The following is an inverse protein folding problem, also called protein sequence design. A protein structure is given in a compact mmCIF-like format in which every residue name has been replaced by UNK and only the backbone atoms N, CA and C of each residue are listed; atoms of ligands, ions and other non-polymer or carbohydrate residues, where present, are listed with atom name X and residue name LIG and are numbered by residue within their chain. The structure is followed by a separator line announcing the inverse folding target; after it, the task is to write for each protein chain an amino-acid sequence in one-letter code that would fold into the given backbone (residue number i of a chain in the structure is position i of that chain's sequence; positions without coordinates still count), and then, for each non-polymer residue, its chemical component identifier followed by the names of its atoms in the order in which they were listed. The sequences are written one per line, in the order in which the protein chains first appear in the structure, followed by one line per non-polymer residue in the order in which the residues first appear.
data_IF_916025216141
#
_entry.id   IF_916025216141
#
_cell.length_a   1.000
_cell.length_b   1.000
_cell.length_c   1.000
_cell.angle_alpha   90.00
_cell.angle_beta   90.00
_cell.angle_gamma   90.00
#
_symmetry.space_group_name_H-M   'P 1'
#
loop_
_entity.id
_entity.type
_entity.pdbx_description
1 polymer ?
#
# COMPACT_ATOMS: atom_id res chain seq x y z
N UNK A 1 23.10 -6.90 10.85
CA UNK A 1 22.35 -7.14 9.28
C UNK A 1 22.32 -5.65 8.86
N UNK A 2 22.94 -5.61 7.43
CA UNK A 2 22.62 -4.20 7.14
C UNK A 2 21.33 -4.17 6.45
N UNK A 3 20.49 -3.33 6.47
CA UNK A 3 19.24 -2.82 5.85
C UNK A 3 19.15 -2.06 4.58
N UNK A 4 19.05 -1.72 3.23
CA UNK A 4 18.77 -0.77 2.49
C UNK A 4 17.20 -0.52 2.34
N UNK A 5 16.70 0.62 3.13
CA UNK A 5 15.61 1.29 2.48
C UNK A 5 15.21 2.46 1.48
N UNK A 6 14.70 1.69 0.12
CA UNK A 6 14.48 2.53 -0.38
C UNK A 6 13.39 3.62 -0.69
N UNK A 7 13.18 4.81 -0.46
CA UNK A 7 12.42 5.05 -0.14
C UNK A 7 11.96 6.32 1.39
N UNK A 8 12.02 7.59 1.32
CA UNK A 8 12.14 8.41 2.66
C UNK A 8 10.53 8.63 3.06
N UNK A 9 9.54 8.59 2.30
CA UNK A 9 8.06 8.55 2.85
C UNK A 9 8.07 8.22 3.75
N UNK A 10 6.43 8.52 4.62
CA UNK A 10 6.03 8.27 6.18
C UNK A 10 5.96 7.04 6.36
N UNK A 11 6.03 5.73 5.56
CA UNK A 11 5.91 4.97 5.63
C UNK A 11 7.48 4.53 5.98
N UNK A 12 7.99 4.51 4.97
CA UNK A 12 9.51 4.45 4.97
C UNK A 12 9.99 4.51 6.13
N UNK A 13 9.94 6.19 6.49
CA UNK A 13 10.52 6.60 7.82
C UNK A 13 10.29 5.86 8.82
N UNK A 14 8.98 5.61 9.11
CA UNK A 14 8.42 4.12 10.20
C UNK A 14 8.88 3.15 10.10
N UNK A 15 8.88 3.08 9.11
CA UNK A 15 9.83 1.49 8.77
C UNK A 15 11.21 1.20 8.68
N UNK A 16 11.64 2.28 8.61
CA UNK A 16 13.08 2.17 9.00
C UNK A 16 13.42 1.93 10.83
N UNK A 17 12.69 3.03 11.26
CA UNK A 17 12.50 2.78 12.88
C UNK A 17 12.58 1.93 13.38
N UNK A 18 11.54 1.09 12.75
CA UNK A 18 11.46 -0.31 13.47
C UNK A 18 12.03 -1.21 12.81
N UNK A 19 12.99 -1.23 11.92
CA UNK A 19 14.38 -2.02 11.46
C UNK A 19 15.54 -1.59 12.16
N UNK A 20 15.65 -0.70 12.63
CA UNK A 20 16.69 -0.20 13.56
C UNK A 20 17.13 -0.64 14.43
N UNK A 21 15.74 -1.19 15.44
CA UNK A 21 16.06 -1.59 16.60
C UNK A 21 16.71 -3.11 16.43
N UNK A 22 16.33 -3.89 15.48
CA UNK A 22 16.97 -5.29 15.04
C UNK A 22 18.39 -5.19 14.35
N UNK A 23 18.54 -4.23 12.98
CA UNK A 23 19.60 -3.88 12.18
C UNK A 23 20.90 -3.42 12.93
N UNK A 24 21.66 -3.89 12.02
CA UNK A 24 23.03 -3.10 12.90
C UNK A 24 23.20 -1.72 11.84
N UNK A 25 22.85 -1.26 10.71
CA UNK A 25 22.56 -0.26 10.05
C UNK A 25 21.48 -0.24 9.28
N UNK A 26 20.59 0.86 8.92
CA UNK A 26 19.52 0.91 8.32
C UNK A 26 19.88 2.48 7.27
N UNK A 27 20.44 2.45 5.97
CA UNK A 27 20.71 3.12 4.89
C UNK A 27 19.33 3.38 4.41
N UNK A 28 18.94 4.60 4.05
CA UNK A 28 18.02 5.09 3.59
C UNK A 28 18.11 5.92 1.91
N UNK A 29 17.45 5.38 1.26
CA UNK A 29 17.36 6.05 0.56
C UNK A 29 16.52 7.34 0.19
N UNK A 30 16.95 8.71 0.08
CA UNK A 30 16.42 9.60 -0.12
C UNK A 30 15.60 10.53 -1.49
N UNK A 31 14.93 11.06 -1.92
CA UNK A 31 14.75 11.08 -3.49
C UNK A 31 15.47 12.85 -3.09
N UNK A 32 15.41 13.57 -2.06
CA UNK A 32 15.92 14.99 -1.67
C UNK A 32 17.46 14.96 -0.77
N UNK A 33 17.86 15.49 -1.33
CA UNK A 33 19.62 16.23 -0.20
C UNK A 33 18.96 16.90 1.23
N UNK A 34 17.57 17.66 1.29
CA UNK A 34 17.19 18.20 2.20
C UNK A 34 16.60 17.36 3.24
N UNK A 35 16.13 16.09 2.76
CA UNK A 35 15.68 14.68 3.52
C UNK A 35 16.57 14.03 3.87
N UNK A 36 17.70 14.14 3.06
CA UNK A 36 18.71 13.28 3.80
C UNK A 36 19.95 14.33 5.02
N UNK A 37 20.28 14.87 4.23
CA UNK A 37 20.70 16.14 5.82
C UNK A 37 20.07 16.22 7.08
N UNK A 38 18.55 15.89 7.16
CA UNK A 38 17.96 15.83 8.25
C UNK A 38 18.24 15.08 8.83
N UNK A 39 17.85 13.72 8.06
CA UNK A 39 17.92 12.43 8.87
C UNK A 39 19.40 12.47 9.18
N UNK A 40 20.39 12.38 9.04
CA UNK A 40 21.82 12.30 8.74
C UNK A 40 22.56 13.05 9.99
N UNK A 41 22.04 14.57 10.31
CA UNK A 41 22.22 15.63 10.94
C UNK A 41 21.63 15.59 11.96
N UNK A 42 19.81 15.68 12.31
CA UNK A 42 19.00 15.75 13.26
C UNK A 42 18.53 14.52 13.61
N UNK A 43 18.73 13.70 12.90
CA UNK A 43 18.09 12.48 13.09
C UNK A 43 16.45 12.57 12.65
N UNK A 44 15.62 13.44 12.12
CA UNK A 44 14.72 13.35 12.00
C UNK A 44 14.02 13.27 10.22
N UNK A 45 13.16 12.95 9.58
CA UNK A 45 12.49 13.41 8.20
C UNK A 45 12.09 15.00 8.10
N UNK A 46 12.99 16.03 8.01
CA UNK A 46 11.58 17.27 7.91
C UNK A 46 10.63 17.17 7.16
N UNK A 47 10.38 16.51 6.60
CA UNK A 47 9.00 16.35 5.46
C UNK A 47 7.89 15.31 5.83
N UNK A 48 8.34 14.62 6.42
CA UNK A 48 7.33 13.47 6.80
C UNK A 48 7.48 12.76 8.46
N UNK A 49 6.65 12.94 9.35
CA UNK A 49 6.40 12.27 10.39
C UNK A 49 7.68 13.05 11.08
N UNK A 50 7.80 14.39 11.10
CA UNK A 50 8.61 15.47 11.53
C UNK A 50 9.15 15.27 13.20
N UNK A 51 7.97 15.10 14.18
CA UNK A 51 8.70 15.06 15.47
C UNK A 51 8.86 13.86 15.70
N UNK A 52 9.21 12.54 14.56
CA UNK A 52 9.98 11.59 14.96
C UNK A 52 11.09 11.06 14.73
N UNK A 53 11.51 11.06 16.07
CA UNK A 53 13.23 10.69 16.23
C UNK A 53 13.30 9.74 15.80
N UNK A 54 14.31 9.37 14.52
CA UNK A 54 14.94 8.17 13.96
C UNK A 54 16.33 7.33 15.27
N UNK A 55 16.33 6.41 15.26
CA UNK A 55 17.65 5.78 15.80
C UNK A 55 19.21 6.20 15.23
N UNK A 56 20.13 6.71 16.15
CA UNK A 56 21.20 6.78 15.25
C UNK A 56 22.18 5.99 14.56
N UNK A 57 21.38 4.67 14.50
CA UNK A 57 21.79 3.68 13.28
C UNK A 57 20.95 3.89 12.19
N UNK A 58 20.16 5.00 12.13
CA UNK A 58 19.35 5.12 10.89
C UNK A 58 20.28 6.02 9.84
N UNK A 59 20.75 6.01 8.84
CA UNK A 59 21.45 7.12 8.24
C UNK A 59 20.90 7.51 6.55
N UNK A 60 20.98 8.57 5.43
CA UNK A 60 20.73 8.79 4.54
C UNK A 60 21.40 9.34 3.51
N UNK A 61 21.13 8.79 2.52
CA UNK A 61 21.72 9.02 1.14
C UNK A 61 20.74 9.31 -0.07
N UNK A 62 21.36 10.05 -1.30
CA UNK A 62 20.83 10.00 -2.36
C UNK A 62 21.26 9.48 -3.49
N UNK A 63 22.33 9.16 -2.74
CA UNK A 63 23.16 7.85 -4.16
C UNK A 63 22.28 6.51 -3.92
N UNK A 64 21.63 6.02 -4.74
CA UNK A 64 21.03 4.63 -4.76
C UNK A 64 21.99 3.54 -4.54
N UNK A 65 23.18 3.51 -5.22
CA UNK A 65 24.31 3.11 -5.21
C UNK A 65 24.75 2.28 -3.79
N UNK A 66 25.44 3.63 -3.14
CA UNK A 66 25.53 4.33 -1.52
C UNK A 66 24.85 3.50 -0.57
N UNK A 67 23.09 3.35 -1.33
CA UNK A 67 22.45 3.00 -0.27
C UNK A 67 22.04 1.35 -0.01
N UNK A 68 22.81 1.31 -1.50
CA UNK A 68 22.30 -0.61 -1.81
C UNK A 68 23.73 -1.23 -1.24
N UNK A 69 24.61 -0.53 -1.10
CA UNK A 69 26.32 -1.20 -1.07
C UNK A 69 26.56 -1.95 0.47
N UNK A 70 26.71 -3.24 0.34
CA UNK A 70 26.42 -4.17 1.80
C UNK A 70 25.40 -4.85 2.38
N UNK A 71 23.87 -4.42 1.56
CA UNK A 71 22.77 -4.61 1.85
C UNK A 71 22.93 -5.93 2.00
N UNK A 72 22.09 -6.43 3.26
CA UNK A 72 21.62 -7.83 3.55
C UNK A 72 20.29 -8.16 3.06
N UNK A 73 19.72 -7.23 3.70
CA UNK A 73 17.94 -6.96 3.14
C UNK A 73 17.91 -5.52 2.59
N UNK A 74 16.76 -6.07 1.60
CA UNK A 74 16.27 -4.88 1.12
C UNK A 74 14.62 -4.39 1.07
N UNK A 75 14.36 -3.34 1.20
CA UNK A 75 12.75 -2.82 1.11
C UNK A 75 12.50 -1.57 0.30
N UNK A 76 11.84 -2.14 -0.10
CA UNK A 76 11.02 -0.78 -1.30
C UNK A 76 9.73 -0.54 -0.27
N UNK A 77 9.89 1.13 -0.56
CA UNK A 77 8.79 2.06 0.35
C UNK A 77 8.21 3.21 -1.13
N UNK A 78 8.13 3.32 -2.09
CA UNK A 78 8.35 3.71 -3.18
C UNK A 78 6.91 4.00 -3.19
N UNK A 79 6.39 5.21 -4.20
CA UNK A 79 4.83 5.06 -4.38
C UNK A 79 5.29 4.09 -5.87
N UNK A 80 3.65 3.28 -6.00
CA UNK A 80 3.48 2.34 -7.09
C UNK A 80 3.94 2.75 -8.96
N UNK A 81 3.54 3.79 -9.01
CA UNK A 81 4.11 4.68 -10.27
C UNK A 81 5.51 4.46 -10.27
N UNK A 82 6.50 4.90 -9.41
CA UNK A 82 7.57 4.72 -9.50
C UNK A 82 8.37 3.62 -9.16
N UNK A 83 7.95 2.58 -8.90
CA UNK A 83 8.30 1.18 -8.30
C UNK A 83 9.45 0.79 -9.58
N UNK A 84 9.01 0.85 -10.60
CA UNK A 84 9.48 -0.09 -11.80
C UNK A 84 10.91 0.33 -11.85
N UNK A 85 10.46 2.00 -12.32
CA UNK A 85 11.88 2.73 -12.67
C UNK A 85 13.10 2.79 -11.48
N UNK A 86 12.55 2.66 -10.28
CA UNK A 86 13.46 2.06 -8.99
C UNK A 86 13.98 0.91 -9.14
N UNK A 87 13.20 0.26 -9.00
CA UNK A 87 13.91 -1.04 -9.40
C UNK A 87 14.25 -1.00 -10.72
N UNK A 88 14.62 -1.15 -11.51
CA UNK A 88 15.35 -1.30 -12.80
C UNK A 88 16.60 -0.35 -12.36
N UNK A 89 16.79 0.65 -11.98
CA UNK A 89 18.11 1.36 -11.69
C UNK A 89 18.94 0.33 -10.33
N UNK A 90 18.13 -0.17 -9.62
CA UNK A 90 18.49 -0.91 -7.99
C UNK A 90 19.42 -2.24 -8.60
N UNK A 91 18.49 -2.38 -9.78
CA UNK A 91 18.77 -4.03 -10.01
C UNK A 91 19.99 -4.82 -9.76
N UNK A 92 20.95 -3.64 -10.88
CA UNK A 92 21.85 -3.95 -11.72
C UNK A 92 23.04 -3.94 -10.19
N UNK A 93 22.72 -3.38 -8.52
CA UNK A 93 23.44 -3.44 -7.22
C UNK A 93 23.25 -4.60 -6.54
N UNK A 94 22.11 -5.20 -6.64
CA UNK A 94 21.26 -6.19 -5.66
C UNK A 94 21.73 -7.85 -6.05
N UNK A 95 22.57 -7.95 -4.89
CA UNK A 95 22.98 -9.53 -5.09
C UNK A 95 22.13 -10.08 -5.36
N UNK A 96 22.27 -11.44 -5.82
CA UNK A 96 21.48 -12.33 -6.50
C UNK A 96 20.47 -13.20 -5.08
N UNK A 97 20.81 -12.96 -4.26
CA UNK A 97 20.34 -13.80 -2.75
C UNK A 97 19.99 -13.28 -1.87
N UNK A 98 19.82 -12.08 -2.25
CA UNK A 98 19.62 -10.71 -1.23
C UNK A 98 17.71 -10.84 -1.36
N UNK A 99 17.37 -11.02 0.17
CA UNK A 99 15.84 -11.05 0.26
C UNK A 99 15.29 -9.42 0.17
N UNK A 100 13.99 -9.54 -0.29
CA UNK A 100 13.20 -7.81 -0.78
C UNK A 100 12.44 -7.92 -0.53
N UNK A 101 11.79 -7.01 0.68
CA UNK A 101 10.75 -6.28 1.33
C UNK A 101 9.59 -5.38 0.04
N UNK A 102 8.65 -5.85 -0.37
CA UNK A 102 7.66 -4.98 -0.80
C UNK A 102 6.70 -4.30 0.12
N UNK A 103 6.88 -2.60 0.59
CA UNK A 103 5.73 -2.07 1.05
C UNK A 103 5.23 -1.48 0.63
N UNK A 104 5.27 -1.46 -1.40
CA UNK A 104 4.44 -0.27 -1.80
C UNK A 104 3.09 -1.07 -2.09
N UNK A 105 1.98 -0.40 -2.43
CA UNK A 105 0.25 -1.05 -2.60
C UNK A 105 -0.02 -0.66 -4.09
N UNK A 106 -0.31 -1.25 -4.67
CA UNK A 106 -0.60 -1.04 -5.39
C UNK A 106 -0.95 -2.09 -6.68
N UNK A 107 -1.38 -2.19 -8.24
CA UNK A 107 -1.20 -2.78 -9.40
C UNK A 107 -0.38 -1.97 -10.14
N UNK A 108 0.12 -2.78 -11.30
CA UNK A 108 0.88 -1.87 -12.27
C UNK A 108 -0.17 -1.56 -13.21
N UNK A 109 -0.46 -0.11 -13.40
CA UNK A 109 -1.05 0.21 -14.82
C UNK A 109 -0.44 -0.49 -16.24
N UNK A 110 -1.51 -0.70 -17.52
CA UNK A 110 -1.25 -1.50 -18.51
C UNK A 110 -0.78 -3.15 -18.08
N UNK A 111 0.33 -3.50 -17.45
CA UNK A 111 0.65 -5.28 -16.95
C UNK A 111 -0.77 -5.69 -16.20
N UNK A 112 -0.86 -5.25 -15.03
CA UNK A 112 -1.50 -5.49 -14.45
C UNK A 112 -0.96 -6.29 -13.38
N UNK A 113 0.28 -5.84 -13.29
CA UNK A 113 1.18 -6.47 -12.53
C UNK A 113 1.32 -6.18 -10.70
N UNK A 114 1.44 -7.11 -9.86
CA UNK A 114 1.14 -6.90 -8.03
C UNK A 114 2.62 -6.00 -8.03
N UNK A 115 2.81 -5.15 -7.44
CA UNK A 115 4.27 -4.50 -7.08
C UNK A 115 5.57 -5.78 -6.57
N UNK A 116 5.30 -6.57 -5.91
CA UNK A 116 6.35 -7.75 -6.09
C UNK A 116 6.48 -8.37 -7.12
N UNK A 117 5.56 -8.92 -7.78
CA UNK A 117 5.65 -9.12 -9.37
C UNK A 117 6.64 -8.14 -10.32
N UNK A 118 6.10 -6.52 -10.36
CA UNK A 118 6.97 -5.84 -10.42
C UNK A 118 8.78 -5.69 -10.17
N UNK A 119 8.99 -6.05 -8.80
CA UNK A 119 10.28 -6.30 -8.09
C UNK A 119 11.16 -7.47 -9.21
N UNK A 120 9.73 -8.56 -8.76
CA UNK A 120 10.68 -9.52 -9.15
C UNK A 120 10.92 -9.87 -10.92
N UNK A 121 10.15 -8.79 -11.56
CA UNK A 121 10.45 -8.52 -13.17
C UNK A 121 11.80 -7.82 -13.45
N UNK A 122 11.89 -7.14 -12.89
CA UNK A 122 13.30 -6.13 -12.66
C UNK A 122 14.55 -7.19 -11.94
N UNK A 123 14.03 -8.02 -11.20
CA UNK A 123 15.87 -8.30 -10.14
C UNK A 123 15.97 -9.55 -10.40
N UNK A 124 14.69 -10.54 -10.66
CA UNK A 124 14.96 -11.99 -11.66
C UNK A 124 14.86 -12.55 -10.65
N UNK A 125 14.60 -12.56 -9.29
CA UNK A 125 13.90 -13.77 -8.42
C UNK A 125 12.90 -13.67 -8.02
N UNK A 126 11.40 -14.09 -8.12
CA UNK A 126 10.13 -13.97 -7.06
C UNK A 126 10.68 -14.46 -5.80
N UNK A 127 11.65 -15.46 -5.78
CA UNK A 127 11.44 -16.60 -4.55
C UNK A 127 12.09 -16.03 -2.98
N UNK A 128 12.56 -14.51 -3.64
CA UNK A 128 13.12 -13.60 -2.67
C UNK A 128 12.51 -12.42 -2.29
N UNK A 129 11.29 -12.37 -2.91
CA UNK A 129 10.51 -11.13 -2.59
C UNK A 129 9.32 -11.69 -1.93
N UNK A 130 9.20 -10.61 -0.67
CA UNK A 130 7.90 -10.57 0.33
C UNK A 130 7.18 -9.84 0.07
N UNK A 131 5.65 -9.50 0.40
CA UNK A 131 4.88 -8.26 0.72
C UNK A 131 4.50 -7.94 1.74
N UNK A 132 4.20 -7.08 2.10
CA UNK A 132 3.83 -6.52 3.69
C UNK A 132 2.72 -5.53 3.24
N UNK A 133 1.27 -6.21 4.31
CA UNK A 133 0.08 -4.98 4.44
C UNK A 133 -0.69 -5.48 5.53
N UNK A 134 -1.40 -4.70 5.71
CA UNK A 134 -1.99 -4.38 7.40
C UNK A 134 -2.06 -3.59 7.58
N UNK A 135 -3.24 -2.58 8.86
CA UNK A 135 -3.32 -1.96 9.61
C UNK A 135 -2.17 -1.21 10.14
N UNK A 136 -1.43 -0.33 9.68
CA UNK A 136 -0.32 0.26 10.03
C UNK A 136 0.07 1.51 9.76
N UNK A 137 -1.25 2.43 9.79
CA UNK A 137 -0.69 3.81 10.19
C UNK A 137 0.87 4.23 10.44
N UNK A 138 1.43 4.93 9.76
CA UNK A 138 2.53 5.18 10.06
C UNK A 138 2.67 6.17 10.97
N UNK A 139 2.01 7.07 11.24
CA UNK A 139 1.57 8.27 12.68
C UNK A 139 1.63 7.35 13.53
N UNK A 140 0.82 6.61 13.89
CA UNK A 140 0.60 5.68 14.79
C UNK A 140 1.34 4.48 15.79
N UNK A 141 2.34 4.30 14.54
CA UNK A 141 3.13 3.45 14.78
C UNK A 141 4.75 3.99 15.35
N UNK A 142 4.77 5.57 15.02
CA UNK A 142 6.16 6.32 15.28
C UNK A 142 5.59 6.56 16.85
N UNK A 143 4.38 6.58 17.20
CA UNK A 143 3.79 6.85 18.73
C UNK A 143 3.59 5.62 19.54
N UNK A 144 4.00 4.34 19.22
CA UNK A 144 4.25 3.15 20.18
C UNK A 144 2.73 2.35 19.96
N UNK A 145 1.58 2.91 19.04
CA UNK A 145 0.49 2.18 18.91
C UNK A 145 0.73 0.73 18.76
N UNK A 146 -0.21 0.09 19.65
CA UNK A 146 -0.18 -1.41 18.89
C UNK A 146 -0.96 -1.76 17.46
N UNK A 147 0.04 -1.90 16.41
CA UNK A 147 -0.18 -2.55 15.05
C UNK A 147 0.32 -3.75 14.80
N UNK A 148 -0.43 -4.06 13.46
CA UNK A 148 -0.37 -5.51 13.28
C UNK A 148 -0.07 -5.63 11.61
N UNK A 149 0.58 -6.28 11.13
CA UNK A 149 1.15 -6.61 9.82
C UNK A 149 0.99 -7.82 9.10
N UNK A 150 0.54 -8.48 8.13
CA UNK A 150 0.78 -9.50 7.46
C UNK A 150 2.40 -9.77 6.39
N UNK A 151 3.12 -10.27 6.49
CA UNK A 151 4.35 -10.69 5.53
C UNK A 151 4.08 -11.88 4.98
N UNK A 152 3.52 -11.67 3.59
CA UNK A 152 3.55 -12.63 2.73
C UNK A 152 4.62 -12.74 1.91
N UNK A 153 5.05 -14.25 1.60
CA UNK A 153 6.27 -14.77 1.06
C UNK A 153 6.10 -16.17 0.18
N UNK A 154 6.68 -16.56 -0.96
CA UNK A 154 6.56 -17.48 -1.37
C UNK A 154 7.51 -18.89 -0.61
N UNK A 155 8.95 -18.00 -0.38
CA UNK A 155 9.49 -18.53 0.44
C UNK A 155 9.77 -17.84 2.19
N UNK A 156 9.57 -19.50 2.62
CA UNK A 156 9.20 -19.18 4.33
C UNK A 156 10.11 -18.65 5.04
N UNK A 157 11.81 -18.51 4.37
CA UNK A 157 12.99 -18.16 5.06
C UNK A 157 13.10 -16.92 5.13
N UNK A 158 12.74 -15.84 3.39
CA UNK A 158 12.39 -14.82 3.66
C UNK A 158 11.53 -14.20 4.14
N UNK A 159 10.59 -15.07 4.42
CA UNK A 159 9.35 -14.50 5.56
C UNK A 159 9.47 -14.36 6.72
N UNK A 160 10.44 -14.91 7.34
CA UNK A 160 10.81 -15.01 8.67
C UNK A 160 11.90 -13.85 9.08
N UNK A 161 12.66 -14.00 7.49
CA UNK A 161 13.80 -12.88 7.73
C UNK A 161 13.37 -11.21 8.02
N UNK A 162 12.07 -11.02 7.29
CA UNK A 162 11.40 -9.69 7.49
C UNK A 162 10.68 -9.97 8.68
N UNK A 163 9.91 -10.73 8.89
CA UNK A 163 9.57 -10.65 10.19
C UNK A 163 10.34 -10.64 11.57
N UNK A 164 11.47 -11.15 10.99
CA UNK A 164 12.53 -10.70 12.85
C UNK A 164 12.80 -9.66 12.85
N UNK A 165 13.10 -8.77 11.50
CA UNK A 165 13.50 -8.03 11.79
C UNK A 165 12.55 -6.51 12.22
N UNK A 166 11.62 -6.93 11.47
CA UNK A 166 10.33 -5.97 12.11
C UNK A 166 9.42 -6.18 13.33
N UNK A 167 9.48 -6.96 13.56
CA UNK A 167 8.73 -7.55 14.89
C UNK A 167 9.00 -7.08 15.75
N UNK A 168 7.91 -6.28 17.05
CA UNK A 168 8.22 -5.74 18.32
C UNK A 168 7.38 -6.32 19.04
N UNK A 169 7.12 -5.65 20.56
CA UNK A 169 5.77 -5.79 21.13
C UNK A 169 4.67 -4.99 20.89
N UNK A 170 5.08 -3.58 20.50
CA UNK A 170 3.92 -3.03 19.33
C UNK A 170 3.16 -3.15 18.28
N UNK A 171 4.29 -3.90 17.48
CA UNK A 171 4.50 -3.96 15.83
C UNK A 171 4.23 -5.69 15.75
N UNK A 172 3.11 -6.23 15.41
CA UNK A 172 3.32 -7.81 15.29
C UNK A 172 3.12 -8.25 13.93
N UNK A 173 3.58 -9.16 13.69
CA UNK A 173 3.87 -9.51 12.28
C UNK A 173 3.48 -10.80 11.90
N UNK A 174 2.65 -11.57 11.35
CA UNK A 174 2.05 -12.84 10.86
C UNK A 174 2.45 -13.35 9.55
N UNK A 175 2.54 -14.49 9.13
CA UNK A 175 3.18 -14.46 8.37
C UNK A 175 2.16 -14.90 6.85
N UNK A 176 2.12 -15.36 5.95
CA UNK A 176 0.62 -15.91 5.10
C UNK A 176 2.28 -16.89 3.75
N UNK A 177 1.66 -17.42 2.98
CA UNK A 177 1.91 -17.57 1.33
C UNK A 177 1.01 -16.91 0.37
N UNK A 178 0.31 -16.63 0.85
CA UNK A 178 -0.76 -16.11 0.00
C UNK A 178 -0.34 -14.01 -0.38
N UNK A 179 0.15 -14.14 -1.57
CA UNK A 179 1.04 -12.65 -1.77
C UNK A 179 0.57 -12.40 -2.69
N UNK A 180 -0.54 -12.65 -3.35
CA UNK A 180 -1.84 -12.21 -4.21
C UNK A 180 -2.92 -11.87 -3.50
N UNK A 181 -3.75 -12.31 -2.27
CA UNK A 181 -4.35 -12.21 -1.87
C UNK A 181 -3.97 -10.43 -0.70
N UNK A 182 -2.13 -10.76 -0.24
CA UNK A 182 -2.31 -9.65 0.70
C UNK A 182 -2.25 -8.64 -0.16
N UNK A 183 -1.42 -8.50 -1.64
CA UNK A 183 -1.18 -7.28 -2.25
C UNK A 183 -2.27 -6.80 -2.76
N UNK A 184 -3.71 -7.68 -3.30
CA UNK A 184 -4.74 -7.01 -4.30
C UNK A 184 -5.73 -6.64 -2.93
N UNK A 185 -5.68 -6.86 -1.41
CA UNK A 185 -6.19 -6.26 -0.53
C UNK A 185 -5.68 -4.76 -0.25
N UNK A 186 -4.24 -5.08 -0.57
CA UNK A 186 -3.71 -3.14 0.01
C UNK A 186 -3.98 -2.75 -1.03
N UNK A 187 -3.80 -2.82 -2.08
CA UNK A 187 -4.21 -1.77 -3.72
C UNK A 187 -5.59 -1.24 -3.40
N UNK A 188 -6.52 -2.75 -3.55
CA UNK A 188 -8.35 -2.17 -3.45
C UNK A 188 -8.42 -1.38 -1.89
N UNK A 189 -8.45 -1.52 -0.69
CA UNK A 189 -9.02 -0.99 -0.19
C UNK A 189 -8.87 0.67 -0.36
N UNK A 190 -7.24 1.31 -0.79
CA UNK A 190 -7.29 2.44 -0.75
C UNK A 190 -8.46 3.36 -2.13
N UNK A 191 -9.15 2.28 -2.95
CA UNK A 191 -10.33 2.44 -3.98
C UNK A 191 -11.50 2.89 -3.06
N UNK A 192 -11.58 1.57 -1.83
CA UNK A 192 -12.63 1.62 -1.41
C UNK A 192 -12.71 3.02 0.32
N UNK A 193 -11.46 3.44 0.31
CA UNK A 193 -11.64 4.79 1.47
C UNK A 193 -11.56 5.92 0.50
N UNK A 194 -11.43 5.69 -0.87
CA UNK A 194 -12.09 7.37 -1.44
C UNK A 194 -13.74 7.46 -1.59
N UNK A 195 -14.32 6.21 -1.93
CA UNK A 195 -15.33 5.92 -1.72
C UNK A 195 -16.15 6.43 -0.59
N UNK A 196 -15.81 5.44 0.69
CA UNK A 196 -16.06 6.09 1.55
C UNK A 196 -15.75 7.43 2.55
N UNK A 197 -14.70 8.13 2.01
CA UNK A 197 -14.68 9.78 1.92
C UNK A 197 -15.81 9.94 1.14
N UNK A 198 -15.93 9.53 0.28
CA UNK A 198 -17.19 10.32 -0.49
C UNK A 198 -18.29 10.88 -0.16
N UNK A 199 -18.81 9.27 0.59
CA UNK A 199 -19.48 9.10 1.17
C UNK A 199 -19.84 10.23 2.48
N UNK A 200 -18.86 9.93 3.12
CA UNK A 200 -18.63 11.16 4.69
C UNK A 200 -18.95 12.55 4.12
N UNK A 201 -18.30 12.75 2.51
CA UNK A 201 -18.44 14.31 2.03
C UNK A 201 -20.04 14.80 1.74
N UNK A 202 -21.00 13.56 1.06
CA UNK A 202 -21.90 13.35 1.32
C UNK A 202 -22.75 13.76 2.21
N UNK A 203 -22.35 13.63 3.57
CA UNK A 203 -23.08 13.35 4.83
C UNK A 203 -23.85 12.08 5.17
N UNK A 204 -23.85 10.80 4.62
CA UNK A 204 -23.95 9.87 4.70
C UNK A 204 -23.54 9.40 6.25
N UNK A 205 -24.38 8.15 6.85
CA UNK A 205 -24.33 7.94 8.07
C UNK A 205 -23.39 6.49 8.11
N UNK A 206 -23.47 5.76 9.36
CA UNK A 206 -22.70 4.66 9.38
C UNK A 206 -23.30 3.61 9.11
N UNK A 207 -24.36 3.18 8.68
CA UNK A 207 -24.97 2.17 7.56
C UNK A 207 -24.42 1.74 6.33
N UNK A 208 -24.33 3.45 6.07
CA UNK A 208 -23.44 3.46 4.07
C UNK A 208 -22.29 3.33 4.10
N UNK A 209 -21.88 3.68 5.58
CA UNK A 209 -20.38 3.04 5.46
C UNK A 209 -20.20 1.92 5.77
N UNK A 210 -20.46 1.10 6.72
CA UNK A 210 -20.71 -0.44 6.62
C UNK A 210 -21.27 -1.12 5.55
N UNK A 211 -22.47 -0.51 4.76
CA UNK A 211 -22.68 -1.26 3.75
C UNK A 211 -21.36 -1.55 2.45
N UNK A 212 -20.24 0.05 2.28
CA UNK A 212 -19.47 0.13 1.49
C UNK A 212 -18.20 -0.34 1.47
N UNK A 213 -18.36 -0.81 3.29
CA UNK A 213 -16.56 -1.66 3.87
C UNK A 213 -17.40 -2.78 3.17
N UNK A 214 -17.77 -3.15 3.58
CA UNK A 214 -19.11 -4.87 3.16
C UNK A 214 -18.98 -5.04 1.79
N UNK A 215 -19.29 -4.14 0.65
CA UNK A 215 -19.48 -4.85 -0.35
C UNK A 215 -17.73 -4.33 -1.31
N UNK A 216 -17.47 -3.75 -0.68
CA UNK A 216 -15.78 -2.95 -0.94
C UNK A 216 -15.29 -4.61 -0.85
N UNK A 217 -15.26 -4.76 0.45
CA UNK A 217 -14.65 -6.49 0.78
C UNK A 217 -14.78 -7.34 -0.21
N UNK A 218 -16.24 -7.93 -0.55
CA UNK A 218 -16.28 -8.75 -1.34
C UNK A 218 -15.99 -8.19 -2.92
N UNK A 219 -15.98 -7.13 -3.31
CA UNK A 219 -15.30 -6.87 -4.46
C UNK A 219 -13.95 -7.35 -4.54
N UNK A 220 -12.52 -7.14 -3.54
CA UNK A 220 -11.40 -7.48 -2.91
C UNK A 220 -11.50 -9.11 -3.24
N UNK A 221 -12.35 -9.81 -2.60
CA UNK A 221 -12.50 -10.85 -2.61
C UNK A 221 -12.83 -11.91 -3.97
N UNK A 222 -13.36 -11.25 -4.58
CA UNK A 222 -13.66 -11.91 -6.11
C UNK A 222 -12.54 -11.85 -6.98
N UNK A 223 -11.74 -10.40 -7.07
CA UNK A 223 -10.21 -9.88 -7.60
C UNK A 223 -9.31 -10.62 -7.04
N UNK A 224 -9.15 -11.27 -5.53
CA UNK A 224 -7.88 -12.04 -4.94
C UNK A 224 -8.75 -13.48 -5.85
N UNK A 225 -9.81 -13.94 -5.51
CA UNK A 225 -10.03 -15.62 -6.73
C UNK A 225 -10.03 -15.33 -7.39
N UNK A 226 -10.25 -14.46 -8.47
CA UNK A 226 -9.75 -14.91 -9.69
C UNK A 226 -8.55 -14.43 -10.49
N UNK A 227 -7.47 -13.92 -9.66
CA UNK A 227 -6.32 -13.63 -9.85
C UNK A 227 -5.33 -15.02 -9.00
N UNK A 228 -6.17 -16.54 -8.25
CA UNK A 228 -5.53 -17.15 -7.99
C UNK A 228 -5.40 -16.86 -6.44
N UNK A 229 -5.73 -16.27 -5.95
CA UNK A 229 -5.17 -15.59 -3.91
C UNK A 229 -6.42 -16.70 -3.35
N UNK A 230 -6.18 -16.40 -2.17
CA UNK A 230 -7.20 -16.85 -1.17
C UNK A 230 -8.28 -15.96 -0.74
N UNK A 231 -9.40 -16.27 -1.13
CA UNK A 231 -10.89 -15.42 -0.73
C UNK A 231 -10.96 -14.97 1.00
N UNK A 232 -10.29 -16.24 1.96
CA UNK A 232 -9.97 -15.85 3.08
C UNK A 232 -8.97 -15.13 3.84
N UNK A 233 -8.38 -14.19 2.79
CA UNK A 233 -6.57 -13.86 3.18
C UNK A 233 -7.61 -12.18 3.57
N UNK A 234 -8.99 -12.25 3.14
CA UNK A 234 -9.65 -10.89 2.84
C UNK A 234 -9.93 -10.46 4.60
N UNK A 235 -10.31 -11.86 4.90
CA UNK A 235 -11.17 -11.76 6.47
C UNK A 235 -9.68 -11.25 6.87
N UNK A 236 -8.85 -11.04 6.96
CA UNK A 236 -7.93 -11.06 7.82
C UNK A 236 -7.03 -9.78 8.03
N UNK A 237 -6.20 -9.14 8.55
CA UNK A 237 -5.12 -7.96 8.69
C UNK A 237 -4.62 -7.53 7.50
N UNK A 238 -4.44 -7.98 6.38
CA UNK A 238 -4.44 -7.19 4.79
C UNK A 238 -5.53 -6.47 4.42
N UNK A 239 -6.63 -7.57 4.52
CA UNK A 239 -7.81 -7.15 3.99
C UNK A 239 -8.88 -6.66 4.77
N UNK A 240 -9.78 -6.87 5.61
CA UNK A 240 -10.65 -6.45 6.87
C UNK A 240 -9.72 -5.32 7.64
N UNK A 241 -8.93 -5.90 8.28
CA UNK A 241 -8.21 -4.83 9.04
C UNK A 241 -7.52 -4.03 8.30
N UNK A 242 -6.55 -3.79 7.09
CA UNK A 242 -6.72 -2.34 6.63
C UNK A 242 -7.49 -1.73 5.93
N UNK A 243 -8.46 -2.17 5.35
CA UNK A 243 -10.08 -1.87 5.02
C UNK A 243 -10.63 -1.08 5.91
N UNK A 244 -10.84 -1.62 7.26
CA UNK A 244 -11.47 -0.64 8.13
C UNK A 244 -10.44 0.57 8.77
N UNK A 245 -9.32 0.16 9.15
CA UNK A 245 -8.28 1.26 9.82
C UNK A 245 -8.40 2.31 8.22
N UNK A 246 -7.89 2.24 6.96
CA UNK A 246 -8.00 3.19 6.13
C UNK A 246 -9.40 4.02 5.96
N UNK A 247 -10.49 3.19 5.96
CA UNK A 247 -11.78 3.76 5.32
C UNK A 247 -12.40 4.54 6.73
N UNK A 248 -11.77 4.44 7.75
CA UNK A 248 -12.31 5.30 9.03
C UNK A 248 -11.42 6.22 8.97
N UNK A 249 -9.92 6.07 9.60
CA UNK A 249 -9.37 6.82 9.98
C UNK A 249 -8.99 8.38 9.32
N UNK A 250 -8.72 9.39 10.07
CA UNK A 250 -8.57 10.91 9.63
C UNK A 250 -6.88 10.76 9.05
N UNK A 251 -6.42 10.00 9.23
CA UNK A 251 -4.97 10.27 8.55
C UNK A 251 -5.18 9.08 7.01
N UNK A 252 -5.94 8.86 6.86
CA UNK A 252 -5.85 8.30 5.86
C UNK A 252 -6.48 9.25 4.13
N UNK A 253 -5.52 9.67 3.22
CA UNK A 253 -4.93 10.63 2.37
C UNK A 253 -6.20 9.99 1.30
N UNK A 254 -6.53 8.56 1.00
CA UNK A 254 -7.88 8.41 0.40
C UNK A 254 -9.07 8.52 0.84
N UNK A 255 -9.06 8.38 2.06
CA UNK A 255 -10.52 8.83 2.63
C UNK A 255 -10.56 10.43 2.24
N UNK A 256 -9.72 10.95 2.95
CA UNK A 256 -9.55 12.49 3.04
C UNK A 256 -10.05 13.01 1.20
N UNK A 257 -8.87 12.46 0.20
CA UNK A 257 -9.21 13.15 -0.63
C UNK A 257 -10.67 12.93 -1.43
N UNK A 258 -11.38 12.02 -0.91
CA UNK A 258 -12.65 11.42 -0.98
C UNK A 258 -13.68 12.48 -0.93
N UNK A 259 -13.70 12.85 0.80
CA UNK A 259 -13.98 14.04 1.22
C UNK A 259 -13.93 15.42 0.66
N UNK A 260 -12.97 15.84 0.00
CA UNK A 260 -12.69 17.07 -0.80
C UNK A 260 -13.83 17.07 -2.11
N UNK A 261 -12.98 15.65 -2.93
CA UNK A 261 -13.60 15.41 -4.18
C UNK A 261 -15.21 15.61 -4.24
N UNK A 262 -15.99 15.10 -2.90
CA UNK A 262 -17.46 15.52 -2.62
C UNK A 262 -17.42 16.90 -2.33
N UNK A 263 -16.89 17.97 -2.19
CA UNK A 263 -16.95 18.94 -2.11
C UNK A 263 -16.58 19.61 -3.58
N UNK A 264 -15.92 19.21 -4.76
CA UNK A 264 -15.74 19.65 -6.01
C UNK A 264 -14.41 19.97 -6.09
N UNK A 265 -13.32 19.60 -4.87
CA UNK A 265 -11.94 19.20 -5.30
C UNK A 265 -11.83 18.39 -6.43
N UNK A 266 -10.80 18.83 -7.48
CA UNK A 266 -10.25 17.83 -8.60
C UNK A 266 -9.43 16.77 -8.02
N UNK A 267 -8.97 16.07 -8.37
CA UNK A 267 -7.90 14.97 -8.44
C UNK A 267 -6.38 15.83 -8.58
N UNK A 268 -6.59 16.95 -9.83
CA UNK A 268 -5.06 17.03 -9.71
C UNK A 268 -4.97 18.62 -8.71
N UNK A 269 -6.23 19.28 -8.66
CA UNK A 269 -6.14 20.11 -7.36
C UNK A 269 -5.66 20.08 -6.06
N UNK A 270 -6.19 18.30 -5.59
CA UNK A 270 -5.82 18.20 -4.49
C UNK A 270 -4.07 17.39 -4.58
N UNK A 271 -3.69 16.71 -5.30
CA UNK A 271 -2.44 16.58 -5.08
C UNK A 271 -1.97 17.77 -6.07
N UNK A 272 -1.61 18.28 -6.59
CA UNK A 272 -0.50 19.95 -6.53
C UNK A 272 -0.53 20.58 -5.29
N UNK A 273 -1.95 20.78 -4.67
CA UNK A 273 -2.03 21.46 -3.27
C UNK A 273 -1.36 20.53 -2.17
N UNK A 274 -1.43 19.41 -2.47
CA UNK A 274 -0.54 18.24 -0.94
C UNK A 274 0.48 17.34 -1.58
N UNK A 275 0.85 18.07 -2.48
CA UNK A 275 2.46 17.24 -3.28
C UNK A 275 2.29 15.46 -2.69
N UNK A 276 1.49 15.34 -3.07
CA UNK A 276 1.07 13.54 -2.77
C UNK A 276 0.21 13.03 -3.45
N UNK A 277 0.88 11.32 -3.88
CA UNK A 277 -0.21 10.77 -4.83
C UNK A 277 -1.10 9.93 -3.88
N UNK A 278 -2.15 10.40 -4.82
CA UNK A 278 -3.62 9.51 -4.39
C UNK A 278 -3.31 8.10 -4.55
N UNK A 279 -3.04 7.13 -3.93
CA UNK A 279 -2.59 5.76 -4.49
C UNK A 279 -4.31 4.79 -5.08
N UNK A 280 -5.15 5.53 -4.18
CA UNK A 280 -6.14 4.98 -4.84
C UNK A 280 -6.97 5.09 -6.01
N UNK A 281 -6.45 6.52 -6.34
CA UNK A 281 -6.69 6.74 -7.71
C UNK A 281 -6.23 6.33 -8.62
N UNK A 282 -5.05 6.22 -8.95
CA UNK A 282 -4.19 5.64 -9.45
C UNK A 282 -4.84 3.61 -9.56
N UNK A 283 -5.06 2.99 -8.28
CA UNK A 283 -5.46 2.12 -8.13
C UNK A 283 -6.70 1.73 -8.91
N UNK A 284 -7.98 2.86 -9.17
CA UNK A 284 -9.35 2.68 -9.05
C UNK A 284 -9.36 2.18 -10.51
N UNK A 285 -8.02 3.07 -11.75
CA UNK A 285 -7.87 2.49 -12.89
C UNK A 285 -7.01 1.54 -13.27
N UNK A 286 -6.07 1.14 -12.54
CA UNK A 286 -5.24 -0.58 -12.64
C UNK A 286 -6.45 -1.57 -12.27
N UNK A 287 -6.79 -1.33 -11.06
CA UNK A 287 -7.92 -2.75 -10.74
C UNK A 287 -9.06 -2.96 -12.06
N UNK A 288 -9.63 -1.38 -12.08
CA UNK A 288 -10.42 -1.61 -13.31
C UNK A 288 -10.06 -2.54 -14.26
N UNK A 289 -9.12 -1.71 -15.29
CA UNK A 289 -8.39 -2.50 -16.40
C UNK A 289 -8.10 -4.19 -16.17
N UNK A 290 -7.53 -4.66 -14.77
CA UNK A 290 -7.35 -5.88 -14.66
C UNK A 290 -8.93 -6.56 -14.58
N UNK A 291 -9.98 -6.06 -13.71
CA UNK A 291 -11.37 -6.72 -13.44
C UNK A 291 -11.98 -7.04 -14.71
N UNK A 292 -11.85 -6.44 -15.44
CA UNK A 292 -11.90 -6.32 -16.87
C UNK A 292 -11.56 -7.19 -17.62
N UNK A 293 -10.09 -7.46 -17.44
CA UNK A 293 -9.84 -8.61 -18.76
C UNK A 293 -9.99 -10.24 -17.81
N UNK A 294 -10.08 -9.70 -16.74
CA UNK A 294 -10.31 -11.48 -15.79
C UNK A 294 -12.22 -11.67 -15.79
N UNK A 295 -12.84 -10.81 -16.33
CA UNK A 295 -14.19 -10.59 -16.21
C UNK A 295 -14.74 -10.34 -14.73
N UNK A 296 -14.13 -9.77 -13.71
CA UNK A 296 -14.50 -9.93 -12.50
C UNK A 296 -15.07 -8.40 -12.22
N UNK A 297 -16.70 -8.56 -11.37
CA UNK A 297 -17.57 -7.32 -11.28
C UNK A 297 -17.29 -7.09 -10.22
N UNK A 298 -16.80 -5.39 -9.98
CA UNK A 298 -16.17 -4.58 -9.06
C UNK A 298 -16.76 -3.13 -9.07
N UNK A 299 -18.22 -3.20 -9.17
CA UNK A 299 -19.08 -2.10 -9.36
C UNK A 299 -18.34 -0.76 -8.53
N UNK A 300 -18.52 -0.84 -7.34
CA UNK A 300 -17.83 0.08 -6.34
C UNK A 300 -16.50 0.93 -7.13
N UNK A 301 -15.53 0.10 -7.22
CA UNK A 301 -14.40 0.48 -8.28
C UNK A 301 -14.11 0.98 -9.19
N UNK A 302 -15.14 0.47 -10.42
CA UNK A 302 -15.82 0.96 -11.68
C UNK A 302 -16.51 2.22 -11.44
N UNK A 303 -17.67 2.48 -10.32
CA UNK A 303 -18.04 3.96 -9.86
C UNK A 303 -16.86 4.88 -10.10
N UNK A 304 -15.54 4.59 -8.91
CA UNK A 304 -14.39 5.53 -8.85
C UNK A 304 -14.08 5.47 -10.00
N UNK A 305 -13.43 4.79 -10.61
CA UNK A 305 -12.69 4.94 -12.16
C UNK A 305 -13.89 6.20 -12.68
N UNK A 306 -15.04 5.34 -13.38
CA UNK A 306 -15.72 6.93 -14.34
C UNK A 306 -15.88 8.21 -13.43
N UNK A 307 -16.54 8.22 -12.11
CA UNK A 307 -15.97 10.03 -11.39
C UNK A 307 -14.49 10.26 -11.91
N UNK A 308 -13.96 9.61 -11.54
CA UNK A 308 -11.93 10.40 -11.46
C UNK A 308 -11.66 10.74 -13.12
N UNK A 309 -12.19 9.99 -14.06
CA UNK A 309 -11.37 9.80 -14.98
C UNK A 309 -12.39 9.73 -16.39
N UNK A 310 -13.45 9.97 -16.16
CA UNK A 310 -14.53 9.58 -17.62
C UNK A 310 -15.22 10.54 -17.24
N UNK A 311 -15.49 11.40 -16.26
CA UNK A 311 -16.47 12.31 -15.93
C UNK A 311 -17.86 12.26 -16.11
N UNK A 312 -18.09 10.80 -15.15
CA UNK A 312 -19.55 10.44 -14.62
C UNK A 312 -19.53 11.66 -13.40
N UNK A 313 -20.65 11.78 -13.04
CA UNK A 313 -21.57 12.77 -11.84
C UNK A 313 -21.42 11.82 -11.02
N UNK A 314 -21.20 12.31 -9.46
CA UNK A 314 -20.78 11.39 -8.34
C UNK A 314 -22.92 11.07 -8.29
N UNK A 315 -23.83 11.62 -8.68
CA UNK A 315 -25.10 11.57 -8.59
C UNK A 315 -25.59 10.31 -9.36
N UNK A 316 -24.75 10.55 -10.51
CA UNK A 316 -25.19 9.56 -11.86
C UNK A 316 -24.50 8.33 -11.46
N UNK A 317 -23.15 8.23 -11.06
CA UNK A 317 -22.67 6.83 -10.17
C UNK A 317 -23.48 6.19 -9.18
N UNK A 318 -24.31 7.12 -7.88
CA UNK A 318 -24.74 6.52 -7.01
C UNK A 318 -26.07 5.59 -7.57
N UNK A 319 -26.77 6.80 -8.67
CA UNK A 319 -27.52 5.89 -9.67
C UNK A 319 -27.17 4.52 -9.82
N UNK A 320 -26.33 4.43 -10.72
CA UNK A 320 -25.86 3.39 -11.48
C UNK A 320 -25.90 2.45 -10.45
N UNK A 321 -25.54 2.49 -8.94
CA UNK A 321 -24.90 1.49 -8.05
C UNK A 321 -26.07 0.87 -7.33
N UNK A 322 -27.36 1.87 -7.00
CA UNK A 322 -28.49 1.50 -6.62
C UNK A 322 -29.40 0.96 -7.45
N UNK A 323 -29.28 1.43 -8.71
CA UNK A 323 -30.50 0.50 -9.26
C UNK A 323 -30.06 -0.86 -9.59
N UNK A 324 -28.56 -1.22 -9.14
CA UNK A 324 -28.38 -3.13 -9.48
C UNK A 324 -28.98 -3.45 -8.33
N UNK A 325 -29.78 -4.61 -9.45
CA UNK A 325 -30.95 -5.73 -8.87
C UNK A 325 -29.75 -6.72 -7.70
N UNK A 326 -30.27 -6.61 -6.05
CA UNK A 326 -29.22 -7.13 -4.87
C UNK A 326 -29.92 -8.60 -5.44
N UNK A 327 -28.12 -9.64 -5.58
CA UNK A 327 -28.27 -10.82 -5.36
C UNK A 327 -28.19 -11.37 -4.65
N UNK A 328 -27.08 -12.44 -4.20
CA UNK A 328 -27.16 -13.20 -3.45
C UNK A 328 -25.72 -12.03 -2.75
N UNK A 329 -25.39 -12.44 -1.30
CA UNK A 329 -24.15 -11.23 -0.80
C UNK A 329 -23.06 -11.75 -1.13
N UNK A 330 -22.57 -12.99 -1.38
CA UNK A 330 -21.39 -13.93 -1.76
C UNK A 330 -21.63 -14.67 -3.01
N UNK A 331 -21.42 -14.36 -4.29
CA UNK A 331 -20.84 -13.91 -5.38
C UNK A 331 -19.76 -14.24 -6.19
N UNK A 332 -19.48 -15.07 -7.55
CA UNK A 332 -18.16 -14.94 -7.90
C UNK A 332 -17.02 -15.97 -6.45
N UNK A 333 -17.20 -16.33 -5.77
CA UNK A 333 -15.97 -17.23 -5.08
C UNK A 333 -16.66 -18.70 -5.10
N UNK A 334 -17.11 -19.04 -5.75
CA UNK A 334 -17.59 -20.48 -5.72
C UNK A 334 -16.85 -20.64 -7.56
N UNK A 335 -16.12 -22.44 -7.67
CA UNK A 335 -16.36 -22.81 -9.06
C UNK A 335 -17.45 -23.15 -9.65
#
# INVERSE_FOLDING_TARGET
MNVALIGSGSWGTAVAGLAAARAERVTMWAHSEQTAAGINGEHRNPRYLVDYKLPGNVVATTDLVQALDGAEAIIFAVPSTHLRSVCHQAAPFIAADTPVLCLTKGIEPESGLLMSEVIASEIGNEMRVAALSGPNHAEEICRGGLSAAVIASKDAQVGETFKNLLLSTAFRIYLSQDMTGVEVCGAMKNVIAIVCGISAGTGAGDNTLALIMTRGLAEISRLVHARGGQAMTCMGLAGMGDLIATCTSEHSRNRTFGYEFAHGVSLDEYQTRTHMVVEGAVAARSVSELARSLGVDIPLTFAVEQTLYNGVTLDRALEILTDRVPSQEFYGLTD
#
